data_IF_772162713225
#
_entry.id   IF_772162713225
#
_cell.length_a   1.000
_cell.length_b   1.000
_cell.length_c   1.000
_cell.angle_alpha   90.00
_cell.angle_beta   90.00
_cell.angle_gamma   90.00
#
_symmetry.space_group_name_H-M   'P 1'
#
loop_
_entity.id
_entity.type
_entity.pdbx_description
1 polymer ?
#
# COMPACT_ATOMS: atom_id res chain seq x y z
N UNK A 1 -10.39 35.32 -35.99
CA UNK A 1 -10.49 33.78 -36.45
C UNK A 1 -10.88 33.17 -35.66
N UNK A 2 -11.36 32.52 -35.18
CA UNK A 2 -13.21 32.64 -35.13
C UNK A 2 -13.77 30.52 -35.26
N UNK A 3 -13.97 30.33 -34.06
CA UNK A 3 -14.98 29.79 -34.06
C UNK A 3 -16.36 29.98 -33.25
N UNK A 4 -17.46 29.37 -33.96
CA UNK A 4 -18.34 29.18 -33.30
C UNK A 4 -19.09 28.39 -32.62
N UNK A 5 -19.72 29.81 -31.53
CA UNK A 5 -20.90 29.13 -30.36
C UNK A 5 -21.72 28.37 -31.31
N UNK A 6 -21.83 27.45 -31.36
CA UNK A 6 -23.13 26.61 -31.73
C UNK A 6 -23.81 26.40 -30.03
N UNK A 7 -25.06 27.54 -30.33
CA UNK A 7 -26.01 27.13 -29.54
C UNK A 7 -27.25 26.23 -29.71
N UNK A 8 -28.50 25.76 -28.88
CA UNK A 8 -29.52 24.78 -29.16
C UNK A 8 -28.96 23.25 -29.58
N UNK A 9 -30.09 22.30 -29.51
CA UNK A 9 -31.13 22.17 -28.92
C UNK A 9 -31.24 20.71 -27.75
N UNK A 10 -32.55 21.32 -27.18
CA UNK A 10 -33.12 20.27 -25.99
C UNK A 10 -33.58 18.80 -26.77
N UNK A 11 -33.45 17.82 -26.43
CA UNK A 11 -34.16 16.21 -26.49
C UNK A 11 -33.27 15.62 -26.94
N UNK A 12 -32.64 14.91 -26.28
CA UNK A 12 -32.74 13.34 -26.74
C UNK A 12 -33.02 12.42 -25.48
N UNK A 13 -34.39 12.03 -24.74
CA UNK A 13 -34.77 10.86 -24.36
C UNK A 13 -34.26 10.11 -25.01
N UNK A 14 -32.83 9.24 -25.28
CA UNK A 14 -32.27 7.88 -25.40
C UNK A 14 -32.17 7.47 -24.21
N UNK A 15 -32.67 6.40 -23.72
CA UNK A 15 -32.53 5.94 -22.76
C UNK A 15 -30.88 5.11 -23.37
N UNK A 16 -29.99 5.17 -23.10
CA UNK A 16 -28.72 4.52 -23.30
C UNK A 16 -28.27 3.78 -22.40
N UNK A 17 -28.46 2.70 -22.65
CA UNK A 17 -28.36 1.37 -22.36
C UNK A 17 -26.99 1.50 -22.56
N UNK A 18 -26.06 1.87 -21.35
CA UNK A 18 -24.32 1.48 -21.42
C UNK A 18 -24.72 -0.41 -21.35
N UNK A 19 -24.70 -0.72 -22.89
CA UNK A 19 -24.17 -2.06 -22.91
C UNK A 19 -22.67 -2.37 -22.57
N UNK A 20 -22.89 -2.12 -21.10
CA UNK A 20 -21.54 -2.94 -20.30
C UNK A 20 -21.73 -4.84 -21.15
N UNK A 21 -21.39 -5.00 -21.99
CA UNK A 21 -21.45 -6.53 -22.21
C UNK A 21 -20.83 -7.27 -20.83
N UNK A 22 -21.30 -7.29 -20.39
CA UNK A 22 -21.20 -8.13 -18.90
C UNK A 22 -20.35 -10.04 -19.40
N UNK A 23 -19.44 -9.52 -19.67
CA UNK A 23 -18.49 -10.82 -19.64
C UNK A 23 -18.05 -11.62 -18.47
N UNK A 24 -19.07 -12.13 -17.73
CA UNK A 24 -18.95 -13.01 -16.18
C UNK A 24 -17.49 -13.71 -17.00
N UNK A 25 -16.57 -13.48 -16.70
CA UNK A 25 -14.91 -14.14 -16.69
C UNK A 25 -15.36 -15.20 -15.33
N UNK A 26 -15.67 -16.38 -15.86
CA UNK A 26 -15.49 -17.38 -14.65
C UNK A 26 -14.20 -17.94 -13.53
N UNK A 27 -13.54 -17.17 -14.34
CA UNK A 27 -12.05 -17.46 -13.51
C UNK A 27 -11.00 -16.80 -12.83
N UNK A 28 -11.93 -15.91 -12.21
CA UNK A 28 -11.43 -14.31 -10.83
C UNK A 28 -12.29 -15.55 -9.16
N UNK A 29 -12.01 -15.98 -8.85
CA UNK A 29 -11.76 -15.97 -7.28
C UNK A 29 -12.62 -14.83 -7.02
N UNK A 30 -13.85 -14.90 -6.64
CA UNK A 30 -14.63 -13.06 -6.14
C UNK A 30 -14.45 -13.32 -4.81
N UNK A 31 -14.96 -11.94 -4.18
CA UNK A 31 -14.85 -11.75 -3.31
C UNK A 31 -15.71 -12.80 -2.21
N UNK A 32 -15.57 -13.66 -1.38
CA UNK A 32 -16.47 -14.02 0.01
C UNK A 32 -16.89 -13.40 0.58
N UNK A 33 -17.87 -12.79 0.90
CA UNK A 33 -18.80 -11.67 1.49
C UNK A 33 -18.72 -12.01 2.68
N UNK A 34 -18.50 -10.97 3.74
CA UNK A 34 -19.24 -11.35 5.12
C UNK A 34 -19.43 -10.16 5.37
N UNK A 35 -20.42 -9.88 6.65
CA UNK A 35 -21.05 -8.99 6.87
C UNK A 35 -21.27 -8.67 8.18
N UNK A 36 -20.84 -7.81 8.87
CA UNK A 36 -20.83 -7.15 10.20
C UNK A 36 -21.75 -6.43 10.73
N UNK A 37 -22.77 -6.26 10.62
CA UNK A 37 -23.74 -4.94 10.46
C UNK A 37 -23.44 -3.90 9.94
N UNK A 38 -24.68 -3.19 9.48
CA UNK A 38 -24.83 -1.89 8.26
C UNK A 38 -24.34 -2.04 7.06
N UNK A 39 -23.81 -0.82 6.87
CA UNK A 39 -23.01 -1.19 5.22
C UNK A 39 -21.37 -1.93 5.88
N UNK A 40 -20.79 -2.67 6.43
CA UNK A 40 -19.67 -3.01 6.53
C UNK A 40 -19.52 -4.16 6.34
N UNK A 41 -18.86 -5.01 5.54
CA UNK A 41 -18.20 -6.38 5.55
C UNK A 41 -16.48 -6.52 4.72
N UNK A 42 -16.16 -7.73 4.56
CA UNK A 42 -15.28 -8.12 4.27
C UNK A 42 -15.24 -9.08 3.39
N UNK A 43 -13.82 -9.08 2.56
CA UNK A 43 -13.44 -10.44 1.59
C UNK A 43 -12.85 -11.40 2.51
N UNK A 44 -13.86 -12.66 2.74
CA UNK A 44 -12.70 -13.48 3.71
C UNK A 44 -11.86 -14.47 2.80
N UNK A 45 -10.76 -14.64 3.77
CA UNK A 45 -9.77 -15.42 2.93
C UNK A 45 -8.96 -16.50 4.17
N UNK A 46 -8.71 -17.18 3.71
CA UNK A 46 -8.13 -18.75 4.40
C UNK A 46 -6.65 -19.08 4.10
N UNK A 47 -6.62 -20.37 4.15
CA UNK A 47 -5.67 -21.18 3.68
C UNK A 47 -5.90 -22.01 2.02
N UNK A 48 -7.20 -22.12 1.49
CA UNK A 48 -7.48 -22.80 0.33
C UNK A 48 -8.12 -21.50 -0.44
N UNK A 49 -8.56 -20.10 0.20
CA UNK A 49 -9.45 -19.27 -0.88
C UNK A 49 -8.37 -17.71 -0.27
N UNK A 50 -8.75 -17.33 -1.45
CA UNK A 50 -9.07 -15.75 -1.56
C UNK A 50 -9.06 -14.94 -2.68
N UNK A 51 -10.02 -13.88 -2.43
CA UNK A 51 -10.08 -13.17 -3.56
C UNK A 51 -9.01 -13.15 -4.60
N UNK A 52 -8.96 -12.77 -5.74
CA UNK A 52 -8.06 -12.58 -7.09
C UNK A 52 -8.26 -10.96 -7.53
N UNK A 53 -7.57 -9.81 -7.86
CA UNK A 53 -7.47 -9.21 -8.91
C UNK A 53 -8.02 -9.32 -10.39
N UNK A 54 -8.31 -9.39 -11.20
CA UNK A 54 -8.18 -9.69 -12.56
C UNK A 54 -7.12 -8.86 -13.29
N UNK A 55 -6.36 -9.20 -12.83
CA UNK A 55 -5.12 -8.31 -13.77
C UNK A 55 -5.34 -8.43 -15.50
N UNK A 56 -6.07 -7.74 -16.12
CA UNK A 56 -6.18 -7.28 -17.90
C UNK A 56 -5.29 -6.41 -18.40
N UNK A 57 -4.19 -6.75 -19.15
CA UNK A 57 -3.24 -5.75 -19.86
C UNK A 57 -4.05 -4.64 -20.71
N UNK A 58 -3.83 -3.56 -20.03
CA UNK A 58 -4.71 -2.32 -21.00
C UNK A 58 -5.10 -2.42 -22.41
N UNK A 59 -4.06 -2.97 -23.32
CA UNK A 59 -4.14 -3.78 -24.61
C UNK A 59 -5.22 -4.28 -24.97
N UNK A 60 -5.61 -5.31 -24.27
CA UNK A 60 -7.03 -5.94 -24.38
C UNK A 60 -8.32 -5.52 -24.51
N UNK A 61 -8.02 -4.24 -23.90
CA UNK A 61 -9.05 -3.39 -24.10
C UNK A 61 -9.11 -2.85 -25.76
N UNK A 62 -9.66 -2.65 -26.74
CA UNK A 62 -9.90 -2.57 -27.83
C UNK A 62 -9.59 -1.13 -28.23
N UNK A 63 -8.72 -1.14 -29.51
CA UNK A 63 -8.50 0.31 -29.98
C UNK A 63 -9.96 0.89 -29.49
N UNK A 64 -9.75 2.54 -29.27
CA UNK A 64 -10.96 2.51 -28.62
C UNK A 64 -11.96 2.82 -27.57
N UNK A 65 -11.39 1.85 -27.15
CA UNK A 65 -11.96 1.14 -25.51
C UNK A 65 -11.69 1.48 -24.18
N UNK A 66 -11.89 1.46 -22.92
CA UNK A 66 -11.34 1.37 -21.90
C UNK A 66 -11.65 0.22 -21.04
N UNK A 67 -11.27 -0.05 -19.70
CA UNK A 67 -10.82 -1.12 -18.85
C UNK A 67 -11.61 -0.09 -17.94
N UNK A 68 -12.06 -0.72 -16.57
CA UNK A 68 -12.69 -0.24 -15.39
C UNK A 68 -13.07 -1.11 -14.34
N UNK A 69 -12.43 -0.85 -13.24
CA UNK A 69 -12.38 -1.41 -11.93
C UNK A 69 -13.73 -0.54 -10.89
N UNK A 70 -14.18 -1.74 -10.81
CA UNK A 70 -15.74 -0.72 -9.87
C UNK A 70 -15.28 -1.85 -8.62
N UNK A 71 -15.83 -1.01 -7.24
CA UNK A 71 -16.01 -1.24 -6.28
C UNK A 71 -17.04 -0.45 -5.70
N UNK A 72 -17.87 -0.92 -4.60
CA UNK A 72 -19.17 -0.10 -4.02
C UNK A 72 -19.31 -0.41 -3.00
N UNK A 73 -21.02 0.24 -2.27
CA UNK A 73 -20.96 -0.66 -0.61
C UNK A 73 -22.07 -1.75 -1.07
N UNK A 74 -22.41 -2.46 -2.01
CA UNK A 74 -23.36 -3.26 -2.68
C UNK A 74 -22.60 -4.59 -2.39
N UNK A 75 -21.33 -4.81 -3.04
CA UNK A 75 -20.59 -5.86 -2.64
C UNK A 75 -19.69 -5.77 -3.48
N UNK A 76 -20.03 -5.07 -5.00
CA UNK A 76 -18.77 -5.03 -5.81
C UNK A 76 -17.51 -5.08 -5.21
N UNK A 77 -16.32 -5.95 -5.56
CA UNK A 77 -14.56 -5.43 -5.24
C UNK A 77 -13.49 -5.72 -6.53
N UNK A 78 -13.27 -4.58 -6.70
CA UNK A 78 -12.44 -4.57 -8.23
C UNK A 78 -13.00 -4.92 -9.32
N UNK A 79 -14.25 -5.54 -9.50
CA UNK A 79 -14.98 -6.09 -10.22
C UNK A 79 -14.48 -5.35 -11.70
N UNK A 80 -13.61 -6.37 -12.75
CA UNK A 80 -13.55 -5.58 -13.69
C UNK A 80 -14.35 -5.66 -15.14
N UNK A 81 -14.37 -4.86 -15.92
CA UNK A 81 -14.85 -4.92 -16.89
C UNK A 81 -14.32 -3.79 -18.16
N UNK A 82 -14.66 -3.76 -19.45
CA UNK A 82 -14.27 -3.23 -20.32
C UNK A 82 -15.72 -2.28 -21.14
N UNK A 83 -15.24 -1.37 -21.65
CA UNK A 83 -16.56 -0.54 -22.66
C UNK A 83 -15.83 0.05 -23.88
N UNK A 84 -16.73 1.22 -23.91
CA UNK A 84 -16.34 2.13 -25.90
C UNK A 84 -16.27 3.10 -25.53
N UNK A 85 -15.34 3.81 -26.11
CA UNK A 85 -15.22 5.29 -25.61
C UNK A 85 -16.53 5.50 -27.00
N UNK A 86 -17.59 7.00 -26.41
CA UNK A 86 -18.43 7.13 -27.02
C UNK A 86 -17.45 8.94 -27.65
N UNK A 87 -17.81 9.30 -28.93
CA UNK A 87 -17.65 10.35 -29.14
C UNK A 87 -18.26 11.50 -28.87
N UNK A 88 -19.13 11.20 -28.53
CA UNK A 88 -20.40 11.78 -27.63
C UNK A 88 -20.51 11.54 -26.32
N UNK A 89 -20.97 12.70 -26.04
CA UNK A 89 -20.86 12.95 -24.40
C UNK A 89 -22.22 13.78 -23.79
N UNK A 90 -23.21 13.17 -23.02
CA UNK A 90 -23.95 13.60 -22.31
C UNK A 90 -24.18 13.70 -20.88
N UNK A 91 -24.15 15.00 -19.99
CA UNK A 91 -23.83 15.16 -18.89
C UNK A 91 -22.40 15.65 -18.30
N UNK A 92 -22.40 15.61 -17.23
CA UNK A 92 -20.71 15.77 -16.76
C UNK A 92 -19.67 15.39 -17.68
N UNK A 93 -18.85 16.15 -17.97
CA UNK A 93 -17.53 15.97 -18.80
C UNK A 93 -16.14 16.53 -17.74
N UNK A 94 -15.73 15.42 -17.87
CA UNK A 94 -14.08 15.23 -17.17
C UNK A 94 -13.42 15.27 -18.48
N UNK A 95 -12.69 16.38 -18.24
CA UNK A 95 -11.64 16.55 -19.94
C UNK A 95 -9.89 16.11 -19.17
N UNK A 96 -9.28 15.76 -19.99
CA UNK A 96 -7.66 15.20 -19.52
C UNK A 96 -6.62 15.79 -20.74
N UNK A 97 -6.14 17.01 -19.79
CA UNK A 97 -5.17 17.41 -20.76
C UNK A 97 -3.80 17.12 -20.79
N UNK A 98 -3.06 16.69 -21.89
CA UNK A 98 -1.97 15.15 -21.66
C UNK A 98 -0.80 16.63 -21.99
N UNK A 99 -0.95 17.66 -22.04
CA UNK A 99 0.18 18.47 -22.49
C UNK A 99 0.68 19.13 -20.92
N UNK A 100 -0.14 18.92 -19.84
CA UNK A 100 -0.14 19.49 -18.50
C UNK A 100 0.63 18.61 -17.31
N UNK A 101 1.78 18.27 -17.25
CA UNK A 101 2.18 17.30 -16.42
C UNK A 101 2.27 17.89 -15.28
N UNK A 102 2.23 16.60 -14.29
CA UNK A 102 2.78 17.14 -12.67
C UNK A 102 4.11 16.38 -11.98
N UNK A 103 3.64 15.82 -10.87
CA UNK A 103 4.58 14.68 -10.14
C UNK A 103 4.77 13.49 -10.73
N UNK A 104 5.66 12.76 -10.38
CA UNK A 104 6.10 11.13 -10.78
C UNK A 104 5.20 10.60 -9.53
N UNK A 105 4.63 9.68 -9.50
CA UNK A 105 4.52 8.87 -8.77
C UNK A 105 5.27 7.60 -8.06
N UNK A 106 6.04 7.89 -7.34
CA UNK A 106 6.97 7.13 -6.84
C UNK A 106 6.00 5.26 -5.98
N UNK A 107 5.45 4.81 -5.72
CA UNK A 107 4.48 4.04 -5.64
C UNK A 107 3.30 4.01 -4.82
N UNK A 108 2.64 2.77 -4.59
CA UNK A 108 2.02 2.81 -3.59
C UNK A 108 2.32 1.20 -2.19
N UNK A 109 2.02 1.60 -1.18
CA UNK A 109 2.16 0.66 -0.44
C UNK A 109 1.65 0.41 1.12
N UNK A 110 2.39 -0.55 2.18
CA UNK A 110 2.35 -0.32 3.59
C UNK A 110 3.62 -0.23 4.15
N UNK A 111 3.22 -0.63 5.99
CA UNK A 111 3.95 -0.63 6.71
C UNK A 111 4.59 -2.25 6.95
N UNK A 112 5.68 -2.06 6.88
CA UNK A 112 6.68 -3.93 7.94
C UNK A 112 6.26 -3.13 9.05
N UNK A 113 5.08 -3.18 10.18
CA UNK A 113 5.41 -2.90 11.49
C UNK A 113 5.57 -3.94 12.33
N UNK A 114 5.86 -4.06 13.55
CA UNK A 114 5.92 -5.06 14.46
C UNK A 114 4.75 -5.88 14.49
N UNK A 115 3.82 -5.31 14.88
CA UNK A 115 2.23 -5.90 15.04
C UNK A 115 1.81 -6.46 13.48
N UNK A 116 2.35 -5.60 12.18
CA UNK A 116 2.05 -6.56 10.74
C UNK A 116 2.83 -7.87 11.12
N UNK A 117 3.70 -8.03 11.15
CA UNK A 117 4.62 -9.04 11.44
C UNK A 117 4.29 -10.14 12.16
N UNK A 118 3.50 -9.99 13.50
CA UNK A 118 3.39 -10.27 14.32
C UNK A 118 1.95 -11.58 13.74
N UNK A 119 0.99 -11.10 13.54
CA UNK A 119 -0.32 -11.04 12.51
C UNK A 119 -0.05 -11.97 11.59
N UNK A 120 0.99 -11.73 11.01
CA UNK A 120 1.18 -12.21 9.35
C UNK A 120 1.69 -13.86 9.73
N UNK A 121 2.90 -13.81 11.22
CA UNK A 121 2.91 -14.84 11.17
C UNK A 121 2.00 -15.85 12.11
N UNK A 122 0.76 -14.70 12.68
CA UNK A 122 0.24 -15.83 13.67
C UNK A 122 -0.77 -17.13 12.49
N UNK A 123 -0.75 -17.21 10.76
CA UNK A 123 -1.57 -17.61 10.20
C UNK A 123 -0.62 -18.98 9.70
N UNK A 124 -1.12 -19.72 9.09
CA UNK A 124 -0.87 -20.62 8.51
C UNK A 124 -0.23 -20.16 7.30
N UNK A 125 0.76 -21.15 7.14
CA UNK A 125 1.62 -21.22 5.37
C UNK A 125 0.96 -20.19 4.55
N UNK A 126 -0.18 -20.89 3.91
CA UNK A 126 -0.54 -21.11 2.67
C UNK A 126 -1.84 -19.92 2.91
N UNK A 127 -2.02 -19.44 4.40
CA UNK A 127 -2.97 -18.22 4.47
C UNK A 127 -2.09 -17.05 4.26
N UNK A 128 -0.78 -16.81 4.93
CA UNK A 128 0.56 -16.00 4.58
C UNK A 128 0.60 -15.71 3.15
N UNK A 129 0.92 -17.01 2.46
CA UNK A 129 1.07 -16.99 0.67
C UNK A 129 0.04 -16.13 0.44
N UNK A 130 -1.62 -16.58 0.30
CA UNK A 130 -2.65 -15.48 0.06
C UNK A 130 -2.45 -14.23 0.48
N UNK A 131 -2.26 -14.16 1.84
CA UNK A 131 -2.40 -12.52 1.97
C UNK A 131 -1.05 -11.72 1.58
N UNK A 132 0.11 -12.20 1.52
CA UNK A 132 1.40 -11.98 0.79
C UNK A 132 0.99 -11.24 -0.71
N UNK A 133 0.31 -12.21 -1.30
CA UNK A 133 0.11 -12.42 -2.56
C UNK A 133 -0.92 -11.28 -3.29
N UNK A 134 -2.03 -11.19 -2.57
CA UNK A 134 -2.96 -10.14 -2.56
C UNK A 134 -2.71 -8.57 -2.43
N UNK A 135 -1.43 -8.08 -1.94
CA UNK A 135 -0.77 -7.25 -1.40
C UNK A 135 0.16 -7.13 -2.85
N UNK A 136 1.39 -8.05 -3.27
CA UNK A 136 2.24 -7.38 -3.59
C UNK A 136 2.66 -8.38 -5.02
N UNK A 137 1.55 -9.79 -5.35
CA UNK A 137 1.53 -10.24 -6.53
C UNK A 137 0.88 -9.63 -7.84
N UNK A 138 1.02 -10.13 -9.23
CA UNK A 138 0.15 -9.34 -10.26
C UNK A 138 -1.17 -9.72 -10.36
N UNK A 139 -1.81 -10.96 -9.11
CA UNK A 139 -3.38 -11.56 -9.16
C UNK A 139 -4.01 -10.32 -7.86
N UNK A 140 -3.04 -9.74 -7.41
CA UNK A 140 -3.08 -8.68 -6.06
C UNK A 140 -3.35 -7.31 -6.79
N UNK A 141 -3.28 -6.11 -5.69
CA UNK A 141 -2.82 -5.08 -6.21
C UNK A 141 -1.48 -4.23 -6.05
N UNK A 142 -0.54 -4.89 -6.28
CA UNK A 142 0.71 -5.16 -6.65
C UNK A 142 1.67 -3.70 -6.27
N UNK A 143 1.50 -3.80 -4.54
CA UNK A 143 1.84 -3.24 -3.80
C UNK A 143 3.89 -2.88 -4.20
N UNK A 144 4.04 -1.83 -4.40
CA UNK A 144 5.70 -0.89 -4.68
C UNK A 144 6.40 -0.61 -3.76
N UNK A 145 5.69 0.04 -2.47
CA UNK A 145 6.45 0.46 -1.30
C UNK A 145 6.29 -0.15 0.06
N UNK A 146 6.99 0.02 0.60
CA UNK A 146 7.32 -0.52 1.97
C UNK A 146 7.58 0.57 2.75
N UNK A 147 7.31 0.57 3.96
CA UNK A 147 8.12 1.37 5.03
C UNK A 147 8.20 0.46 6.09
N UNK A 148 9.08 0.54 6.67
CA UNK A 148 10.33 0.03 7.96
C UNK A 148 10.37 1.30 9.29
N UNK A 149 9.58 0.86 9.96
CA UNK A 149 10.15 1.24 11.36
C UNK A 149 11.62 1.02 11.41
N UNK A 150 12.01 1.85 12.12
CA UNK A 150 13.60 1.69 12.56
C UNK A 150 13.32 1.22 14.39
N UNK A 151 14.03 0.15 14.66
CA UNK A 151 13.32 -0.78 15.70
C UNK A 151 11.94 0.08 15.86
N UNK A 152 11.29 0.11 17.47
CA UNK A 152 10.04 -0.19 18.02
C UNK A 152 9.54 1.13 17.51
N UNK A 153 8.15 0.94 17.38
CA UNK A 153 7.37 2.02 17.39
C UNK A 153 5.69 2.01 18.69
N UNK A 154 4.61 2.57 17.88
CA UNK A 154 3.76 2.37 18.78
C UNK A 154 2.55 1.31 18.28
N UNK A 155 3.14 0.45 17.17
CA UNK A 155 2.91 -0.91 16.30
C UNK A 155 4.08 -1.96 17.12
N UNK A 156 4.47 -1.56 18.34
CA UNK A 156 5.21 -2.65 18.90
C UNK A 156 5.06 -3.26 20.32
N UNK A 157 5.08 -4.33 20.81
CA UNK A 157 4.57 -4.80 22.06
C UNK A 157 5.62 -4.10 23.08
N UNK A 158 6.62 -3.77 22.97
CA UNK A 158 7.17 -2.67 24.08
C UNK A 158 8.28 -1.92 23.33
N UNK A 159 8.66 -0.57 23.63
CA UNK A 159 9.69 0.33 23.46
C UNK A 159 11.36 -0.70 23.12
N UNK A 160 12.07 -0.03 22.29
CA UNK A 160 13.21 -0.87 21.81
C UNK A 160 13.95 0.36 20.73
N UNK A 161 14.87 0.22 21.41
CA UNK A 161 15.84 0.41 20.01
C UNK A 161 17.33 -1.21 19.68
N UNK A 162 18.20 -0.54 18.74
CA UNK A 162 19.27 -1.42 18.27
C UNK A 162 20.37 -1.24 19.00
N UNK A 163 20.31 -0.10 20.22
CA UNK A 163 21.39 0.22 20.94
C UNK A 163 20.95 0.76 22.51
N UNK A 164 20.13 0.11 22.97
CA UNK A 164 19.94 0.37 24.51
C UNK A 164 21.30 0.33 25.88
N UNK A 165 22.33 0.16 24.95
CA UNK A 165 23.34 0.52 26.22
C UNK A 165 23.81 1.70 26.28
N UNK A 166 23.80 2.04 27.26
CA UNK A 166 23.74 3.68 28.04
C UNK A 166 25.41 4.13 27.77
N UNK A 167 25.74 4.99 26.99
CA UNK A 167 27.14 5.27 26.47
C UNK A 167 27.83 4.78 25.71
N UNK A 168 27.25 4.40 24.81
CA UNK A 168 28.12 3.15 23.27
C UNK A 168 28.15 4.11 22.57
N UNK A 169 28.72 5.49 22.61
CA UNK A 169 28.79 6.27 21.41
C UNK A 169 29.63 5.88 19.79
N UNK A 170 30.63 4.66 20.44
CA UNK A 170 30.86 4.14 18.93
C UNK A 170 30.10 2.99 18.32
N UNK A 171 28.35 2.83 18.89
CA UNK A 171 27.41 1.88 18.71
C UNK A 171 28.13 0.35 18.22
N UNK A 172 29.33 -0.35 19.47
CA UNK A 172 29.67 -1.35 19.42
C UNK A 172 28.66 -2.53 19.59
N UNK A 173 27.83 -1.70 20.58
CA UNK A 173 26.48 -2.96 20.49
C UNK A 173 25.31 -2.81 19.91
N UNK A 174 25.55 -2.01 18.93
CA UNK A 174 24.16 -2.06 17.84
C UNK A 174 24.23 -3.44 17.44
N UNK A 175 22.57 -3.72 17.46
CA UNK A 175 22.18 -5.08 16.83
C UNK A 175 20.97 -4.45 16.69
N UNK A 176 20.15 -5.71 15.66
CA UNK A 176 18.56 -6.04 15.30
C UNK A 176 18.32 -6.98 16.26
N UNK A 177 17.11 -6.45 16.60
CA UNK A 177 16.11 -7.26 17.24
C UNK A 177 15.77 -8.47 17.44
N UNK A 178 14.85 -9.73 18.08
CA UNK A 178 14.01 -10.36 17.26
C UNK A 178 12.72 -10.41 16.35
N UNK A 179 12.48 -8.96 16.96
CA UNK A 179 11.17 -8.60 16.10
C UNK A 179 11.82 -8.11 14.54
N UNK A 180 12.86 -7.87 14.09
CA UNK A 180 13.22 -7.55 12.89
C UNK A 180 13.71 -9.04 12.69
N UNK A 181 14.23 -9.33 12.73
CA UNK A 181 15.12 -11.13 12.66
C UNK A 181 14.03 -12.00 12.58
N UNK A 182 12.94 -12.05 13.19
CA UNK A 182 11.82 -12.80 12.83
C UNK A 182 10.52 -12.46 12.32
N UNK A 183 10.24 -11.22 12.26
CA UNK A 183 9.03 -11.00 11.74
C UNK A 183 9.83 -9.90 10.13
N UNK A 184 10.14 -8.65 10.71
CA UNK A 184 10.00 -7.97 9.14
C UNK A 184 10.73 -8.25 8.09
N UNK A 185 12.31 -8.78 8.48
CA UNK A 185 12.87 -9.47 7.53
C UNK A 185 12.73 -10.15 6.56
N UNK A 186 12.52 -11.74 7.37
CA UNK A 186 11.68 -12.50 6.59
C UNK A 186 10.55 -12.48 5.85
N UNK A 187 9.21 -11.76 5.78
CA UNK A 187 8.32 -11.08 5.15
C UNK A 187 9.42 -10.16 4.08
N UNK A 188 9.71 -9.05 4.15
CA UNK A 188 10.12 -8.35 3.06
C UNK A 188 11.87 -9.46 2.35
N UNK A 189 11.87 -10.47 2.59
CA UNK A 189 12.63 -11.18 1.51
C UNK A 189 12.04 -12.08 1.06
N UNK A 190 10.55 -12.69 1.84
CA UNK A 190 9.54 -13.24 0.90
C UNK A 190 8.98 -12.97 -0.31
N UNK A 191 8.58 -11.45 0.06
CA UNK A 191 7.96 -10.61 -0.53
C UNK A 191 8.93 -10.02 -2.18
N UNK A 192 9.96 -9.90 -2.04
CA UNK A 192 11.09 -9.25 -2.92
C UNK A 192 11.67 -10.72 -3.90
N UNK A 193 11.38 -12.07 -3.14
CA UNK A 193 11.79 -13.30 -4.17
C UNK A 193 10.57 -13.75 -4.87
N UNK A 194 9.48 -13.57 -4.59
CA UNK A 194 8.85 -13.93 -4.74
C UNK A 194 8.17 -12.87 -5.95
N UNK A 195 7.81 -11.70 -5.79
CA UNK A 195 6.97 -11.27 -6.74
C UNK A 195 8.19 -10.23 -7.49
N UNK A 196 7.92 -10.02 -8.87
CA UNK A 196 8.79 -9.37 -9.95
C UNK A 196 8.92 -7.87 -10.08
N UNK A 197 8.08 -7.51 -9.16
CA UNK A 197 7.87 -5.70 -9.20
C UNK A 197 9.05 -5.31 -7.89
N UNK A 198 9.68 -4.29 -8.74
CA UNK A 198 10.82 -3.29 -7.23
C UNK A 198 10.29 -3.21 -6.37
N UNK A 199 10.49 -3.87 -4.97
CA UNK A 199 9.36 -2.95 -3.72
C UNK A 199 10.29 -1.97 -3.45
N UNK A 200 10.08 -0.90 -3.40
CA UNK A 200 10.67 -0.01 -2.79
C UNK A 200 10.79 0.56 -1.23
N UNK A 201 12.06 -0.10 -0.38
CA UNK A 201 11.86 0.29 1.17
C UNK A 201 12.29 1.68 1.41
N UNK A 202 11.61 2.26 2.49
CA UNK A 202 11.85 3.30 3.20
C UNK A 202 11.91 3.07 4.61
N UNK A 203 12.44 3.23 5.37
CA UNK A 203 13.26 3.45 6.84
C UNK A 203 12.62 5.04 7.97
N UNK A 204 11.92 4.60 8.78
CA UNK A 204 11.39 5.84 9.44
C UNK A 204 11.67 5.27 11.31
N UNK A 205 12.67 5.94 12.02
CA UNK A 205 12.70 5.95 13.41
C UNK A 205 11.48 6.48 13.82
N UNK A 206 11.23 5.99 15.12
CA UNK A 206 10.39 6.78 16.37
C UNK A 206 10.84 7.62 17.66
N UNK A 207 12.21 7.17 18.03
CA UNK A 207 12.65 7.65 18.71
C UNK A 207 13.87 6.98 18.76
N UNK A 208 15.38 7.96 18.97
CA UNK A 208 16.33 7.41 19.42
C UNK A 208 16.40 6.57 20.98
N UNK A 209 17.68 5.32 21.02
CA UNK A 209 17.85 4.75 22.45
C UNK A 209 17.56 6.34 23.37
N UNK A 210 17.09 5.35 24.45
CA UNK A 210 16.53 6.39 25.60
C UNK A 210 17.98 7.37 26.79
N UNK A 211 18.84 6.94 26.01
CA UNK A 211 20.33 6.92 26.72
C UNK A 211 20.89 8.38 26.10
N UNK A 212 20.28 8.84 24.84
CA UNK A 212 20.56 9.93 23.35
C UNK A 212 19.34 10.98 24.16
N UNK A 213 18.37 10.48 24.60
CA UNK A 213 17.03 11.38 24.97
C UNK A 213 17.64 12.36 26.46
N UNK A 214 17.27 13.69 26.26
CA UNK A 214 17.00 14.06 27.21
C UNK A 214 16.35 13.99 28.59
N UNK A 215 15.13 13.51 28.15
CA UNK A 215 14.04 13.32 29.48
C UNK A 215 14.22 11.27 29.78
N UNK A 216 15.56 10.96 28.91
CA UNK A 216 16.45 9.61 29.32
C UNK A 216 14.82 8.24 28.93
N UNK A 217 14.08 8.59 28.37
CA UNK A 217 12.81 7.97 27.84
C UNK A 217 12.38 7.86 26.09
N UNK A 218 12.17 6.83 25.92
CA UNK A 218 11.55 6.65 24.38
C UNK A 218 10.51 7.91 24.28
N UNK A 219 9.44 7.53 24.94
CA UNK A 219 8.29 7.96 25.32
C UNK A 219 8.51 9.37 25.68
N UNK A 220 7.40 10.11 25.38
CA UNK A 220 7.10 11.73 26.24
C UNK A 220 8.02 12.56 25.37
N UNK A 221 7.93 13.68 26.22
CA UNK A 221 8.55 14.97 25.66
C UNK A 221 9.84 14.92 25.79
N UNK A 222 10.87 15.21 24.81
CA UNK A 222 12.50 15.04 24.83
C UNK A 222 12.88 15.23 23.28
N UNK A 223 13.77 14.88 23.56
CA UNK A 223 15.03 15.60 22.19
C UNK A 223 16.47 14.84 22.46
N UNK A 224 16.93 15.13 21.16
CA UNK A 224 18.37 14.56 21.55
C UNK A 224 19.46 15.48 22.35
N UNK A 225 19.81 14.71 23.15
CA UNK A 225 20.80 15.45 24.25
C UNK A 225 22.11 16.44 23.48
N UNK A 226 22.29 18.05 23.62
CA UNK A 226 23.43 18.67 22.57
C UNK A 226 22.36 19.13 21.80
N UNK A 227 23.33 19.47 21.20
CA UNK A 227 23.00 20.30 19.45
C UNK A 227 23.23 19.53 18.27
N UNK A 228 22.73 20.09 17.19
CA UNK A 228 23.25 19.54 16.26
C UNK A 228 25.10 19.58 15.89
N UNK A 229 25.72 18.74 15.69
CA UNK A 229 27.04 18.30 15.58
C UNK A 229 27.94 17.64 16.48
N UNK A 230 27.45 18.05 18.06
CA UNK A 230 27.84 16.94 19.46
C UNK A 230 27.55 15.74 19.14
N UNK A 231 28.00 14.93 19.91
CA UNK A 231 28.46 13.52 20.21
C UNK A 231 26.96 12.89 20.24
N UNK A 232 26.25 13.18 20.61
CA UNK A 232 24.49 12.47 20.39
C UNK A 232 24.15 12.56 19.24
N UNK A 233 24.03 13.62 18.62
CA UNK A 233 23.72 13.95 17.10
C UNK A 233 24.51 13.61 16.24
N UNK A 234 25.94 12.89 15.80
CA UNK A 234 26.47 12.42 15.35
C UNK A 234 26.44 10.65 15.63
N UNK A 235 26.34 10.51 16.81
CA UNK A 235 26.18 9.40 17.08
C UNK A 235 24.85 8.60 16.46
N UNK A 236 23.61 9.74 16.77
CA UNK A 236 22.15 9.59 15.73
C UNK A 236 22.57 9.28 14.51
N UNK A 237 23.07 9.78 13.91
CA UNK A 237 23.05 10.05 12.09
C UNK A 237 24.05 8.95 11.93
N UNK A 238 25.13 7.91 13.09
CA UNK A 238 25.56 6.92 12.38
C UNK A 238 24.75 5.81 12.63
N UNK A 239 23.88 5.72 13.79
CA UNK A 239 22.65 4.94 13.40
C UNK A 239 22.14 4.72 13.04
N UNK A 240 21.73 5.41 11.24
CA UNK A 240 21.17 5.32 10.42
C UNK A 240 22.04 4.20 9.59
N UNK A 241 23.59 4.55 9.31
CA UNK A 241 23.99 4.12 8.94
C UNK A 241 24.60 2.49 9.34
N UNK A 242 24.44 1.89 10.99
CA UNK A 242 24.37 0.91 11.42
C UNK A 242 23.60 -0.15 10.58
#
# INVERSE_FOLDING_TARGET
MGFQVVSMVIGCVLTLYAHSSYQHNPGSNGCMLKAFGGNAFVCVCNSTYCDKVENTDPQKASKGGYSMYQSDITGKRLLHSYGSASKQACGLEVLVNLNNTFQSIIGFGGAFTDAAGINIQSLSASTQKNLLASYFSTEGIEYTLGRIPMASCDFSMHPYSYDDNSGDFNLTKFSLTQEDKKFKIPIIQAVMRTYKRNLTLFASPWSAPAWMKTNKNMTGKGTLVGEPGGPYFKTWAMYFVK
#
